data_IF_373831973334
#
_entry.id   IF_373831973334
#
_cell.length_a   1.000
_cell.length_b   1.000
_cell.length_c   1.000
_cell.angle_alpha   90.00
_cell.angle_beta   90.00
_cell.angle_gamma   90.00
#
_symmetry.space_group_name_H-M   'P 1'
#
loop_
_entity.id
_entity.type
_entity.pdbx_description
1 polymer ?
#
# COMPACT_ATOMS: atom_id res chain seq x y z
N UNK A 1 -24.21 -18.96 -8.59
CA UNK A 1 -23.31 -19.89 -8.77
C UNK A 1 -23.11 -20.90 -7.77
N UNK A 2 -22.86 -22.13 -8.23
CA UNK A 2 -22.08 -22.90 -6.91
C UNK A 2 -20.84 -23.39 -7.66
N UNK A 3 -19.67 -23.72 -6.80
CA UNK A 3 -18.82 -23.74 -7.27
C UNK A 3 -17.71 -24.82 -6.54
N UNK A 4 -16.99 -25.74 -6.96
CA UNK A 4 -16.83 -27.12 -5.65
C UNK A 4 -15.07 -26.20 -5.31
N UNK A 5 -14.13 -26.19 -3.97
CA UNK A 5 -13.30 -26.03 -3.69
C UNK A 5 -12.53 -27.04 -3.67
N UNK A 6 -11.31 -26.70 -4.30
CA UNK A 6 -10.42 -27.56 -5.25
C UNK A 6 -8.93 -27.37 -3.96
N UNK A 7 -8.26 -28.43 -4.31
CA UNK A 7 -7.05 -28.75 -3.19
C UNK A 7 -6.32 -27.89 -3.96
N UNK A 8 -5.21 -27.09 -3.75
CA UNK A 8 -3.74 -27.08 -3.98
C UNK A 8 -2.62 -26.71 -2.67
N UNK A 9 -1.90 -27.68 -3.16
CA UNK A 9 -1.17 -28.22 -1.94
C UNK A 9 -1.67 -28.37 -0.91
N UNK A 10 -1.29 -27.85 0.35
CA UNK A 10 -1.94 -27.90 1.55
C UNK A 10 -2.73 -26.33 1.33
N UNK A 11 -3.03 -25.65 0.67
CA UNK A 11 -4.06 -25.05 0.49
C UNK A 11 -5.62 -25.33 -0.26
N UNK A 12 -6.52 -24.32 -0.64
CA UNK A 12 -7.66 -24.53 -0.94
C UNK A 12 -7.98 -23.48 -2.07
N UNK A 13 -8.88 -23.37 -2.95
CA UNK A 13 -8.89 -22.32 -3.88
C UNK A 13 -10.03 -22.85 -4.84
N UNK A 14 -10.51 -21.95 -5.22
CA UNK A 14 -11.92 -21.57 -6.03
C UNK A 14 -11.68 -21.32 -7.66
N UNK A 15 -12.31 -21.82 -8.70
CA UNK A 15 -12.27 -21.50 -10.06
C UNK A 15 -13.21 -19.92 -10.27
N UNK A 16 -12.53 -18.82 -10.36
CA UNK A 16 -13.46 -17.36 -10.43
C UNK A 16 -13.67 -17.64 -12.19
N UNK A 17 -14.79 -17.88 -12.60
CA UNK A 17 -15.24 -17.34 -13.91
C UNK A 17 -14.82 -16.11 -14.70
N UNK A 18 -13.72 -16.23 -15.55
CA UNK A 18 -13.52 -14.55 -16.22
C UNK A 18 -13.81 -13.67 -16.18
N UNK A 19 -15.08 -13.60 -16.51
CA UNK A 19 -16.33 -12.61 -16.28
C UNK A 19 -16.63 -11.46 -14.81
N UNK A 20 -16.36 -12.51 -14.04
CA UNK A 20 -16.40 -11.62 -12.30
C UNK A 20 -15.62 -11.22 -12.25
N UNK A 21 -14.19 -11.96 -12.89
CA UNK A 21 -12.70 -11.23 -12.44
C UNK A 21 -12.82 -10.15 -13.30
N UNK A 22 -13.41 -10.19 -14.56
CA UNK A 22 -13.60 -8.65 -15.19
C UNK A 22 -14.09 -7.51 -14.69
N UNK A 23 -15.71 -7.61 -13.85
CA UNK A 23 -16.56 -6.98 -13.48
C UNK A 23 -15.83 -6.60 -12.24
N UNK A 24 -15.23 -7.18 -11.78
CA UNK A 24 -14.65 -6.86 -10.18
C UNK A 24 -13.58 -6.15 -9.97
N UNK A 25 -12.43 -5.63 -11.25
CA UNK A 25 -11.94 -4.79 -11.42
C UNK A 25 -10.34 -5.41 -10.72
N UNK A 26 -10.64 -6.92 -10.67
CA UNK A 26 -9.46 -7.80 -10.15
C UNK A 26 -8.51 -7.81 -11.13
N UNK A 27 -7.18 -7.65 -11.00
CA UNK A 27 -5.84 -7.61 -11.96
C UNK A 27 -5.16 -8.52 -11.90
N UNK A 28 -3.66 -8.20 -10.62
CA UNK A 28 -2.94 -9.10 -10.41
C UNK A 28 -2.67 -9.72 -9.15
N UNK A 29 -3.31 -8.53 -7.85
CA UNK A 29 -3.09 -9.10 -6.76
C UNK A 29 -4.66 -8.85 -5.80
N UNK A 30 -4.92 -9.59 -5.25
CA UNK A 30 -6.17 -9.03 -4.03
C UNK A 30 -5.97 -9.38 -2.29
N UNK A 31 -6.86 -8.66 -2.08
CA UNK A 31 -7.13 -8.98 -0.18
C UNK A 31 -8.11 -9.45 -0.17
N UNK A 32 -7.81 -10.23 1.21
CA UNK A 32 -8.98 -11.82 1.22
C UNK A 32 -9.44 -11.01 2.58
N UNK A 33 -10.87 -10.99 2.70
CA UNK A 33 -11.40 -10.43 4.14
C UNK A 33 -12.14 -11.52 5.07
N UNK A 34 -11.89 -11.84 5.59
CA UNK A 34 -13.48 -12.44 6.65
C UNK A 34 -14.23 -11.53 7.20
N UNK A 35 -15.48 -11.58 6.96
CA UNK A 35 -16.14 -10.75 7.80
C UNK A 35 -17.96 -11.64 7.28
N UNK A 36 -18.44 -11.74 8.82
CA UNK A 36 -20.09 -12.30 8.83
C UNK A 36 -20.12 -13.48 8.58
N UNK A 37 -19.48 -14.72 8.61
CA UNK A 37 -18.62 -15.86 8.00
C UNK A 37 -18.58 -16.13 6.27
N UNK A 38 -18.18 -15.04 5.69
CA UNK A 38 -17.97 -14.61 4.46
C UNK A 38 -16.84 -13.97 4.09
N UNK A 39 -16.00 -15.05 2.62
CA UNK A 39 -15.19 -14.33 2.18
C UNK A 39 -14.53 -13.52 1.30
N UNK A 40 -14.34 -12.12 1.57
CA UNK A 40 -14.45 -10.48 0.56
C UNK A 40 -13.25 -10.66 -0.39
N UNK A 41 -13.60 -10.87 -1.08
CA UNK A 41 -11.86 -10.98 -2.56
C UNK A 41 -12.32 -9.65 -2.79
N UNK A 42 -11.47 -8.44 -2.77
CA UNK A 42 -11.57 -7.30 -3.23
C UNK A 42 -9.67 -7.08 -3.92
N UNK A 43 -9.85 -6.56 -5.30
CA UNK A 43 -8.61 -5.53 -5.57
C UNK A 43 -7.47 -5.24 -4.43
N UNK A 44 -6.35 -5.47 -4.61
CA UNK A 44 -5.70 -5.33 -3.82
C UNK A 44 -5.29 -3.50 -3.86
N UNK A 45 -5.52 -2.00 -3.20
CA UNK A 45 -5.08 -1.33 -3.19
C UNK A 45 -3.40 -1.12 -3.82
N UNK A 46 -3.46 -0.19 -4.84
CA UNK A 46 -1.98 -0.06 -5.51
C UNK A 46 -1.17 0.74 -3.85
N UNK A 47 -0.14 -0.03 -3.49
CA UNK A 47 1.02 0.68 -2.59
C UNK A 47 0.98 2.55 -3.35
N UNK A 48 0.55 3.49 -2.32
CA UNK A 48 0.78 4.77 -2.27
C UNK A 48 -0.41 5.19 -3.49
N UNK A 49 -1.14 4.81 -3.79
CA UNK A 49 -2.15 5.39 -4.58
C UNK A 49 -3.04 6.83 -4.49
N UNK A 50 -2.79 7.05 -3.04
CA UNK A 50 -3.22 8.35 -2.54
C UNK A 50 -2.60 9.01 -1.78
N UNK A 51 -0.56 8.79 -2.44
CA UNK A 51 0.13 9.69 -1.66
C UNK A 51 0.48 11.02 -2.95
N UNK A 52 0.08 11.26 -4.42
CA UNK A 52 0.56 12.30 -4.65
C UNK A 52 -0.58 13.38 -3.99
N UNK A 53 -1.88 12.55 -3.84
CA UNK A 53 -2.93 13.79 -3.54
C UNK A 53 -2.71 14.10 -2.16
N UNK A 54 -1.51 13.02 -1.15
CA UNK A 54 -1.68 13.67 -0.05
C UNK A 54 -0.80 14.52 -0.10
N UNK A 55 0.56 14.49 -0.58
CA UNK A 55 1.79 15.22 -0.98
C UNK A 55 1.38 16.64 -1.49
N UNK A 56 0.21 16.79 -2.23
CA UNK A 56 -0.56 17.74 -2.31
C UNK A 56 -0.88 18.73 -1.23
N UNK A 57 -1.83 17.80 -0.40
CA UNK A 57 -2.46 18.38 0.67
C UNK A 57 -1.21 18.59 1.41
N UNK A 58 -0.47 18.26 2.30
CA UNK A 58 1.03 18.51 2.78
C UNK A 58 1.23 19.59 2.46
N UNK A 59 1.48 20.02 1.11
CA UNK A 59 2.59 21.31 0.73
C UNK A 59 1.09 22.31 0.84
N UNK A 60 -0.06 22.30 0.57
CA UNK A 60 -1.28 23.27 0.40
C UNK A 60 -0.91 23.49 2.13
N UNK A 61 -0.75 22.63 2.94
CA UNK A 61 -1.41 22.52 4.25
C UNK A 61 0.44 23.44 5.14
N UNK A 62 1.30 23.32 4.32
CA UNK A 62 2.69 23.68 5.00
C UNK A 62 3.98 22.38 5.91
N UNK A 63 3.36 21.18 5.67
CA UNK A 63 3.45 19.95 6.83
C UNK A 63 4.32 19.54 5.73
N UNK A 64 5.14 19.82 4.85
CA UNK A 64 6.29 19.63 4.20
C UNK A 64 7.60 20.41 4.46
N UNK A 65 7.30 20.78 6.04
CA UNK A 65 8.43 21.95 6.47
C UNK A 65 8.97 20.82 7.68
N UNK A 66 10.37 21.04 7.59
CA UNK A 66 10.84 19.92 8.73
C UNK A 66 10.71 20.91 10.43
N UNK A 67 10.69 20.10 10.92
CA UNK A 67 10.11 20.06 12.31
C UNK A 67 10.99 20.86 13.19
N UNK A 68 11.82 20.63 13.07
CA UNK A 68 13.76 20.99 13.40
C UNK A 68 14.41 21.81 12.40
N UNK A 69 13.93 22.60 11.49
CA UNK A 69 14.47 23.24 10.78
C UNK A 69 15.56 24.44 10.80
N UNK A 70 15.19 25.11 12.34
CA UNK A 70 16.18 26.00 13.03
C UNK A 70 17.30 25.31 13.45
N UNK A 71 17.51 24.19 14.15
CA UNK A 71 17.94 23.10 14.29
C UNK A 71 19.36 22.16 13.29
N UNK A 72 18.34 21.82 12.37
CA UNK A 72 19.13 21.39 11.14
C UNK A 72 19.55 22.27 10.32
N UNK A 73 19.53 23.60 10.23
CA UNK A 73 20.24 24.75 9.42
C UNK A 73 21.32 24.96 9.96
N UNK A 74 21.81 24.73 11.16
CA UNK A 74 23.06 25.27 11.86
C UNK A 74 24.00 23.83 11.51
N UNK A 75 25.23 24.12 10.75
CA UNK A 75 26.27 22.96 11.06
C UNK A 75 25.94 22.43 12.20
N UNK A 76 26.36 20.76 11.78
CA UNK A 76 26.57 20.02 12.95
C UNK A 76 27.95 20.08 13.26
N UNK A 77 28.47 19.50 14.73
CA UNK A 77 30.11 19.44 14.94
C UNK A 77 30.83 18.65 13.50
N UNK A 78 29.82 17.88 13.04
CA UNK A 78 30.29 16.68 11.93
C UNK A 78 30.40 17.46 10.53
N UNK A 79 30.02 18.27 10.47
CA UNK A 79 29.73 19.09 9.64
C UNK A 79 31.06 19.98 9.00
N UNK A 80 31.66 20.53 10.26
CA UNK A 80 33.15 21.19 10.53
C UNK A 80 34.21 20.35 10.41
N UNK A 81 34.36 18.96 10.36
CA UNK A 81 35.06 18.42 10.42
C UNK A 81 35.44 17.68 9.32
N UNK A 82 36.73 17.43 8.62
CA UNK A 82 36.65 16.57 7.78
C UNK A 82 36.95 15.50 7.74
N UNK A 83 36.12 14.25 7.42
CA UNK A 83 36.62 12.71 7.52
C UNK A 83 37.65 12.57 7.20
N UNK A 84 38.33 11.65 8.01
CA UNK A 84 39.52 11.19 7.78
C UNK A 84 39.24 9.22 7.48
N UNK A 85 39.36 9.11 6.69
CA UNK A 85 39.51 7.48 6.79
C UNK A 85 40.64 6.86 7.19
#
# INVERSE_FOLDING_TARGET
>A
MKTKIIRIGNSQGVRIPKPLIEQSGITKEIEMILRDNEIILRPADVTRKDWEASFQRMEEQGDDVLLDQKETEKPSDWDETEWTW
#
